data_IF_572706361176
#
_entry.id   IF_572706361176
#
_cell.length_a   1.000
_cell.length_b   1.000
_cell.length_c   1.000
_cell.angle_alpha   90.00
_cell.angle_beta   90.00
_cell.angle_gamma   90.00
#
_symmetry.space_group_name_H-M   'P 1'
#
loop_
_entity.id
_entity.type
_entity.pdbx_description
1 polymer ?
#
# COMPACT_ATOMS: atom_id res chain seq x y z
N UNK A 1 13.01 -1.66 -1.60
CA UNK A 1 12.48 -0.45 -2.22
C UNK A 1 13.36 -0.81 -3.47
N UNK A 2 12.02 -0.26 -4.97
CA UNK A 2 12.66 -0.37 -6.31
C UNK A 2 12.28 1.19 -6.39
N UNK A 3 13.42 1.37 -7.62
CA UNK A 3 13.15 2.77 -8.02
C UNK A 3 13.32 2.37 -9.21
N UNK A 4 12.89 3.28 -10.63
CA UNK A 4 12.54 3.03 -11.76
C UNK A 4 12.10 4.70 -12.35
N UNK A 5 12.78 5.15 -13.14
CA UNK A 5 12.26 6.39 -14.36
C UNK A 5 11.32 6.21 -15.30
N UNK A 6 10.27 6.74 -15.21
CA UNK A 6 8.61 6.87 -15.83
C UNK A 6 8.69 8.31 -16.38
N UNK A 7 7.46 8.42 -17.06
CA UNK A 7 7.41 9.43 -17.73
C UNK A 7 5.62 9.80 -17.25
N UNK A 8 5.72 11.29 -15.93
CA UNK A 8 4.75 12.12 -15.56
C UNK A 8 4.28 12.89 -16.37
N UNK A 9 3.06 13.76 -16.01
CA UNK A 9 2.25 14.78 -16.80
C UNK A 9 3.50 15.86 -17.31
N UNK A 10 4.36 16.15 -16.64
CA UNK A 10 4.97 17.13 -16.56
C UNK A 10 6.47 16.63 -17.37
N UNK A 11 6.63 15.64 -17.71
CA UNK A 11 7.74 14.60 -17.72
C UNK A 11 8.58 13.69 -17.31
N UNK A 12 9.52 13.66 -17.26
CA UNK A 12 10.00 12.24 -16.49
C UNK A 12 10.25 12.68 -14.74
N UNK A 13 9.99 11.37 -14.38
CA UNK A 13 9.58 11.43 -12.94
C UNK A 13 9.94 10.15 -12.13
N UNK A 14 10.67 10.18 -11.07
CA UNK A 14 11.69 9.32 -10.38
C UNK A 14 10.25 8.20 -9.76
N UNK A 15 10.07 7.18 -9.72
CA UNK A 15 8.80 6.75 -8.93
C UNK A 15 9.75 5.79 -8.26
N UNK A 16 8.88 5.61 -6.90
CA UNK A 16 9.23 4.70 -6.06
C UNK A 16 8.26 4.06 -5.26
N UNK A 17 8.42 2.32 -5.56
CA UNK A 17 8.06 1.32 -4.98
C UNK A 17 8.41 0.61 -4.18
N UNK A 18 7.58 0.70 -3.32
CA UNK A 18 8.24 0.33 -1.58
C UNK A 18 6.92 -0.43 -1.13
N UNK A 19 7.75 -2.13 -0.33
CA UNK A 19 6.80 -2.41 0.83
C UNK A 19 6.48 -1.60 2.12
N UNK A 20 5.23 -1.11 2.56
CA UNK A 20 5.39 -1.18 4.22
C UNK A 20 4.03 -1.28 4.96
N UNK A 21 4.36 -1.25 6.28
CA UNK A 21 3.03 -1.52 6.93
C UNK A 21 2.28 -0.53 7.26
N UNK A 22 0.61 -1.23 7.13
CA UNK A 22 -0.84 -0.13 6.93
C UNK A 22 -0.57 0.70 8.23
N UNK A 23 0.17 0.47 9.05
CA UNK A 23 -0.07 1.27 10.10
C UNK A 23 1.08 2.29 10.29
N UNK A 24 2.22 1.93 9.39
CA UNK A 24 3.11 2.99 8.83
C UNK A 24 2.74 4.08 8.27
N UNK A 25 2.14 3.72 7.22
CA UNK A 25 1.67 4.59 6.21
C UNK A 25 1.62 5.70 6.03
N UNK A 26 0.22 5.69 7.15
CA UNK A 26 -0.18 7.65 7.52
C UNK A 26 1.39 8.48 8.09
N UNK A 27 2.22 7.78 8.75
CA UNK A 27 3.77 8.26 8.75
C UNK A 27 4.48 8.66 7.57
N UNK A 28 4.21 7.99 6.75
CA UNK A 28 5.45 8.11 5.77
C UNK A 28 4.68 9.21 4.82
N UNK A 29 3.28 8.47 4.61
CA UNK A 29 3.06 9.91 3.56
C UNK A 29 3.28 11.09 4.49
N UNK A 30 2.67 11.40 5.55
CA UNK A 30 3.14 12.97 6.27
C UNK A 30 4.24 13.28 6.31
N UNK A 31 5.80 12.44 6.01
CA UNK A 31 7.43 12.55 6.27
C UNK A 31 6.90 13.16 4.04
N UNK A 32 6.52 12.22 3.76
CA UNK A 32 6.66 12.38 2.02
C UNK A 32 6.02 13.59 1.87
N UNK A 33 4.96 14.30 1.77
CA UNK A 33 3.96 15.05 1.62
C UNK A 33 4.49 16.69 2.22
N UNK A 34 5.48 16.58 3.35
CA UNK A 34 5.88 17.33 4.04
C UNK A 34 7.27 17.97 3.23
N UNK A 35 7.86 16.94 2.59
CA UNK A 35 9.01 17.21 1.88
C UNK A 35 8.80 17.76 0.30
N UNK A 36 7.40 17.22 -0.26
CA UNK A 36 7.17 17.20 -1.09
C UNK A 36 5.49 17.48 -1.68
N UNK A 37 5.40 18.53 -1.67
CA UNK A 37 3.83 18.93 -1.80
C UNK A 37 3.35 18.64 -3.23
N UNK A 38 3.93 18.33 -3.91
CA UNK A 38 3.50 17.57 -5.27
C UNK A 38 3.46 16.46 -5.46
N UNK A 39 3.99 15.56 -4.59
CA UNK A 39 3.87 13.99 -4.65
C UNK A 39 2.96 13.13 -4.79
N UNK A 40 2.67 12.36 -5.36
CA UNK A 40 1.44 11.75 -5.91
C UNK A 40 1.40 10.34 -5.44
N UNK A 41 1.05 9.54 -4.89
CA UNK A 41 1.05 7.96 -4.30
C UNK A 41 -0.57 7.27 -4.64
N UNK A 42 0.05 5.72 -5.34
CA UNK A 42 -1.04 5.22 -4.71
C UNK A 42 -0.44 3.46 -3.91
N UNK A 43 -1.35 3.17 -3.38
CA UNK A 43 -1.33 2.32 -2.16
C UNK A 43 -2.27 1.42 -2.61
N UNK A 44 -1.06 0.57 -2.87
CA UNK A 44 -1.78 -0.85 -3.28
C UNK A 44 -1.70 -1.92 -2.58
N UNK A 45 -2.90 -2.58 -2.03
CA UNK A 45 -2.94 -3.40 -1.04
C UNK A 45 -2.35 -5.19 -1.52
N UNK A 46 -1.61 -5.47 -0.53
CA UNK A 46 -1.03 -6.90 -1.21
C UNK A 46 -1.76 -7.81 -1.38
N UNK A 47 -2.89 -7.86 -0.39
CA UNK A 47 -4.08 -9.04 -0.81
C UNK A 47 -5.16 -8.93 -2.09
N UNK A 48 -4.79 -7.50 -2.65
CA UNK A 48 -5.63 -7.63 -3.92
C UNK A 48 -4.77 -7.97 -5.19
N UNK A 49 -3.66 -8.40 -5.13
CA UNK A 49 -3.31 -8.74 -6.34
C UNK A 49 -2.26 -10.22 -5.85
N UNK A 50 -2.51 -10.79 -5.01
CA UNK A 50 -1.57 -12.19 -4.51
C UNK A 50 -2.26 -12.89 -4.27
N UNK A 51 -3.08 -14.05 -5.06
CA UNK A 51 -4.17 -14.85 -4.83
C UNK A 51 -3.68 -15.99 -4.06
N UNK A 52 -1.99 -16.41 -3.99
CA UNK A 52 -0.73 -17.11 -3.40
C UNK A 52 -1.15 -16.75 -1.79
N UNK A 53 -1.28 -15.24 -1.42
CA UNK A 53 -1.18 -14.46 0.06
C UNK A 53 -2.99 -14.23 0.33
N UNK A 54 -3.59 -14.22 -0.43
CA UNK A 54 -5.05 -14.28 0.22
C UNK A 54 -5.63 -15.86 1.07
N UNK A 55 -4.49 -16.50 1.69
CA UNK A 55 -4.42 -17.88 2.71
C UNK A 55 -5.81 -17.12 3.30
N UNK A 56 -6.92 -17.98 3.27
CA UNK A 56 -8.00 -17.62 4.57
C UNK A 56 -7.29 -18.14 5.78
N UNK A 57 -7.20 -17.01 6.74
CA UNK A 57 -6.40 -17.87 8.00
C UNK A 57 -7.39 -18.84 8.62
N UNK A 58 -6.53 -19.61 9.20
CA UNK A 58 -6.87 -20.99 9.36
C UNK A 58 -7.51 -21.18 10.62
N UNK A 59 -7.81 -20.27 11.32
CA UNK A 59 -8.70 -20.04 12.27
C UNK A 59 -9.88 -18.93 12.92
N UNK A 60 -10.57 -18.71 13.24
CA UNK A 60 -11.26 -17.71 12.89
C UNK A 60 -10.75 -16.55 13.96
N UNK A 61 -10.60 -15.89 13.42
CA UNK A 61 -9.57 -14.52 13.97
C UNK A 61 -10.90 -13.73 14.82
N UNK A 62 -11.27 -13.74 16.18
CA UNK A 62 -12.40 -13.09 16.73
C UNK A 62 -13.54 -13.18 16.15
N UNK A 63 -14.78 -12.66 17.56
CA UNK A 63 -16.06 -12.42 17.72
C UNK A 63 -16.34 -11.97 16.36
N UNK A 64 -15.87 -10.58 15.62
CA UNK A 64 -16.41 -9.59 14.24
C UNK A 64 -16.38 -10.60 13.31
N UNK A 65 -15.10 -11.85 12.96
CA UNK A 65 -15.46 -12.78 12.08
C UNK A 65 -16.21 -13.62 11.69
N UNK A 66 -17.47 -14.12 12.74
CA UNK A 66 -18.26 -14.79 12.98
C UNK A 66 -19.47 -14.15 12.31
N UNK A 67 -19.57 -12.63 12.52
CA UNK A 67 -20.75 -11.95 11.82
C UNK A 67 -21.03 -11.96 10.32
N UNK A 68 -19.37 -12.30 9.80
CA UNK A 68 -19.10 -11.33 8.46
C UNK A 68 -19.21 -12.62 7.35
N UNK A 69 -19.92 -13.51 7.94
CA UNK A 69 -19.96 -15.28 7.54
C UNK A 69 -21.64 -15.48 6.87
N UNK A 70 -22.62 -14.66 7.28
CA UNK A 70 -23.76 -15.05 7.13
C UNK A 70 -24.35 -13.67 5.69
#
# INVERSE_FOLDING_TARGET
MTTFTGEGRDGPVLLIYMNCHRRKLQRLLKIATDNAPALYYTVEPVYSHNDGLNLPLPHRTGWRAFLKMQ
#
